data_IF_918186717560
#
_entry.id   IF_918186717560
#
_cell.length_a   1.000
_cell.length_b   1.000
_cell.length_c   1.000
_cell.angle_alpha   90.00
_cell.angle_beta   90.00
_cell.angle_gamma   90.00
#
_symmetry.space_group_name_H-M   'P 1'
#
loop_
_entity.id
_entity.type
_entity.pdbx_description
1 polymer ?
#
# COMPACT_ATOMS: atom_id res chain seq x y z
N UNK A 1 3.99 7.52 -9.83
CA UNK A 1 4.10 8.55 -9.09
C UNK A 1 4.73 9.87 -9.79
N UNK A 2 5.75 10.14 -11.09
CA UNK A 2 5.63 11.02 -11.67
C UNK A 2 4.62 11.21 -12.10
N UNK A 3 4.26 10.47 -13.16
CA UNK A 3 3.14 10.53 -14.23
C UNK A 3 1.71 10.60 -13.60
N UNK A 4 1.23 10.40 -12.10
CA UNK A 4 0.42 10.57 -11.12
C UNK A 4 0.40 11.79 -11.03
N UNK A 5 1.34 12.55 -10.62
CA UNK A 5 1.71 13.71 -10.38
C UNK A 5 1.46 14.68 -11.38
N UNK A 6 2.18 14.61 -12.47
CA UNK A 6 1.80 15.53 -13.49
C UNK A 6 0.33 15.34 -14.51
N UNK A 7 -0.42 13.90 -14.04
CA UNK A 7 -2.08 14.30 -14.97
C UNK A 7 -2.87 15.07 -13.76
N UNK A 8 -2.34 15.27 -12.45
CA UNK A 8 -3.35 15.07 -11.42
C UNK A 8 -3.33 16.59 -11.10
N UNK A 9 -4.51 17.37 -11.21
CA UNK A 9 -4.61 18.77 -10.61
C UNK A 9 -5.08 19.78 -9.35
N UNK A 10 -4.89 18.58 -8.17
CA UNK A 10 -5.13 19.10 -7.47
C UNK A 10 -4.27 18.24 -6.18
N UNK A 11 -4.96 16.71 -6.02
CA UNK A 11 -3.68 15.87 -5.46
C UNK A 11 -3.49 14.75 -5.95
N UNK A 12 -2.76 13.76 -5.59
CA UNK A 12 -3.00 12.10 -5.56
C UNK A 12 -2.60 11.73 -4.16
N UNK A 13 -4.02 10.67 -4.20
CA UNK A 13 -4.11 9.86 -3.05
C UNK A 13 -4.29 8.26 -3.39
N UNK A 14 -2.96 7.51 -2.79
CA UNK A 14 -2.54 6.23 -3.54
C UNK A 14 -2.97 5.56 -2.12
N UNK A 15 -4.30 4.12 -1.78
CA UNK A 15 -4.23 3.76 -1.09
C UNK A 15 -3.74 2.16 -1.47
N UNK A 16 -2.96 1.21 -0.43
CA UNK A 16 -2.15 0.53 -0.95
C UNK A 16 -2.40 -0.58 0.09
N UNK A 17 -1.51 -1.45 -0.09
CA UNK A 17 -1.55 -2.51 1.19
C UNK A 17 -0.19 -1.83 1.80
N UNK A 18 -0.31 -2.89 3.10
CA UNK A 18 0.59 -2.58 4.22
C UNK A 18 1.81 -3.57 4.43
N UNK A 19 2.84 -3.95 3.89
CA UNK A 19 3.76 -4.97 4.30
C UNK A 19 3.95 -5.47 5.72
N UNK A 20 2.81 -6.06 6.18
CA UNK A 20 2.84 -6.64 7.57
C UNK A 20 3.05 -8.02 8.04
N UNK A 21 3.74 -8.99 8.35
CA UNK A 21 3.78 -10.13 8.50
C UNK A 21 2.70 -10.54 8.79
N UNK A 22 2.14 -9.71 10.27
CA UNK A 22 0.94 -10.13 10.74
C UNK A 22 -0.15 -9.79 9.94
N UNK A 23 -0.65 -9.35 8.48
CA UNK A 23 -1.53 -9.68 7.81
C UNK A 23 -0.96 -10.80 7.17
N UNK A 24 0.17 -11.30 6.79
CA UNK A 24 -0.24 -12.34 5.88
C UNK A 24 -0.19 -13.84 6.75
N UNK A 25 0.10 -13.63 8.79
CA UNK A 25 -0.13 -14.52 9.39
C UNK A 25 -1.49 -14.84 9.55
N UNK A 26 -2.86 -13.77 9.14
CA UNK A 26 -4.18 -13.63 9.34
C UNK A 26 -4.41 -14.28 8.23
N UNK A 27 -3.84 -13.76 6.83
CA UNK A 27 -4.91 -14.45 5.56
C UNK A 27 -4.31 -15.27 5.43
N UNK A 28 -2.99 -15.78 5.56
CA UNK A 28 -2.82 -17.44 5.47
C UNK A 28 -4.21 -18.44 7.02
N UNK A 29 -3.61 -17.71 8.01
CA UNK A 29 -5.25 -18.30 8.95
C UNK A 29 -6.31 -18.48 8.66
N UNK A 30 -6.46 -17.50 7.91
CA UNK A 30 -8.32 -16.99 7.51
C UNK A 30 -8.64 -18.12 6.50
N UNK A 31 -7.29 -18.45 5.28
CA UNK A 31 -7.34 -19.18 4.09
C UNK A 31 -7.42 -20.65 4.67
N UNK A 32 -6.65 -20.63 5.60
CA UNK A 32 -7.05 -21.79 6.03
C UNK A 32 -7.90 -22.75 6.94
N UNK A 33 -8.75 -21.67 7.90
CA UNK A 33 -10.25 -22.20 8.25
C UNK A 33 -11.39 -21.54 7.56
N UNK A 34 -11.11 -20.58 6.71
CA UNK A 34 -12.25 -20.83 5.40
C UNK A 34 -12.07 -21.46 4.22
N UNK A 35 -11.11 -22.83 4.16
CA UNK A 35 -11.29 -23.40 3.53
C UNK A 35 -11.05 -23.24 2.01
N UNK A 36 -10.38 -22.09 1.91
CA UNK A 36 -10.25 -21.43 0.52
C UNK A 36 -9.22 -22.55 -0.41
N UNK A 37 -9.25 -22.12 -1.87
CA UNK A 37 -8.61 -22.96 -3.06
C UNK A 37 -7.08 -22.86 -2.55
N UNK A 38 -6.11 -23.71 -2.45
CA UNK A 38 -4.84 -23.50 -2.33
C UNK A 38 -3.67 -22.43 -3.26
N UNK A 39 -4.49 -21.99 -4.57
CA UNK A 39 -4.30 -20.62 -5.24
C UNK A 39 -4.49 -19.60 -4.63
N UNK A 40 -5.57 -19.30 -4.45
CA UNK A 40 -6.32 -18.18 -3.61
C UNK A 40 -5.29 -17.67 -2.14
N UNK A 41 -4.98 -19.15 -1.38
CA UNK A 41 -4.06 -18.62 -0.66
C UNK A 41 -2.47 -17.93 -0.81
N UNK A 42 -2.33 -18.56 -1.78
CA UNK A 42 -0.80 -18.22 -2.41
C UNK A 42 -1.17 -16.57 -2.92
N UNK A 43 -1.49 -16.36 -3.69
CA UNK A 43 -2.08 -15.20 -4.23
C UNK A 43 -2.51 -13.75 -3.25
N UNK A 44 -3.30 -14.39 -2.40
CA UNK A 44 -3.32 -13.42 -0.88
C UNK A 44 -1.89 -13.24 0.06
N UNK A 45 -1.23 -14.25 -0.06
CA UNK A 45 0.28 -14.32 0.54
C UNK A 45 1.27 -12.98 -0.11
N UNK A 46 0.95 -13.64 -1.69
CA UNK A 46 2.19 -12.81 -2.49
C UNK A 46 1.67 -11.55 -2.59
N UNK A 47 0.40 -10.98 -1.97
CA UNK A 47 -0.18 -9.26 -2.12
C UNK A 47 0.42 -8.56 -1.40
N UNK A 48 0.55 -9.56 0.37
CA UNK A 48 0.76 -8.88 1.83
C UNK A 48 2.52 -8.73 1.32
N UNK A 49 3.00 -9.52 0.57
CA UNK A 49 4.51 -9.26 0.52
C UNK A 49 5.05 -8.31 -0.38
N UNK A 50 3.69 -7.94 -1.19
CA UNK A 50 4.62 -6.76 -2.35
C UNK A 50 3.82 -5.31 -1.56
N UNK A 51 3.15 -5.42 -0.67
CA UNK A 51 3.05 -4.12 0.17
C UNK A 51 4.05 -3.29 0.75
N UNK A 52 3.61 -2.07 0.60
CA UNK A 52 4.31 -1.02 1.11
C UNK A 52 4.65 -0.71 2.75
N UNK A 53 5.76 -0.36 3.83
CA UNK A 53 5.83 0.44 4.59
C UNK A 53 5.41 1.86 4.21
N UNK A 54 5.06 2.43 5.58
CA UNK A 54 4.42 4.07 5.40
C UNK A 54 6.02 4.83 5.07
N UNK A 55 6.89 4.63 6.08
CA UNK A 55 8.42 5.26 5.09
C UNK A 55 8.92 4.90 3.96
N UNK A 56 8.31 3.91 3.37
CA UNK A 56 8.68 3.17 2.01
C UNK A 56 8.31 4.44 0.74
N UNK A 57 7.09 4.10 1.04
CA UNK A 57 6.04 5.01 0.73
C UNK A 57 6.46 6.65 0.63
N UNK A 58 6.84 7.43 1.84
CA UNK A 58 7.00 8.27 1.82
C UNK A 58 8.17 8.72 0.96
N UNK A 59 9.21 8.01 1.04
CA UNK A 59 10.65 8.08 0.90
C UNK A 59 10.70 7.81 -0.74
N UNK A 60 9.56 6.93 -1.41
CA UNK A 60 9.36 6.35 -3.01
C UNK A 60 9.00 7.92 -3.62
N UNK A 61 7.71 8.56 -2.94
CA UNK A 61 7.10 10.09 -3.23
C UNK A 61 8.34 10.94 -3.40
N UNK A 62 9.13 11.32 -2.27
CA UNK A 62 10.00 12.39 -2.02
C UNK A 62 11.34 12.24 -3.38
N UNK A 63 11.78 11.21 -3.75
CA UNK A 63 12.21 10.55 -4.41
C UNK A 63 11.99 10.96 -5.76
N UNK A 64 11.01 10.87 -6.03
CA UNK A 64 10.16 10.70 -7.36
C UNK A 64 9.56 12.06 -7.97
N UNK A 65 9.42 12.99 -6.64
CA UNK A 65 8.59 14.41 -7.38
C UNK A 65 8.92 15.34 -6.50
N UNK A 66 10.19 15.04 -5.19
CA UNK A 66 10.11 16.05 -4.34
C UNK A 66 9.28 16.96 -3.52
N UNK A 67 8.16 16.35 -3.14
CA UNK A 67 7.16 16.54 -2.38
C UNK A 67 7.33 15.61 -0.79
N UNK A 68 6.87 16.30 0.06
CA UNK A 68 6.75 14.97 1.24
C UNK A 68 5.10 15.04 1.51
N UNK A 69 4.95 14.01 1.26
CA UNK A 69 3.67 13.15 1.45
C UNK A 69 3.29 12.86 2.56
N UNK A 70 1.73 12.95 2.81
CA UNK A 70 1.17 12.52 4.12
C UNK A 70 0.76 10.91 4.33
N UNK A 71 1.55 10.65 5.25
CA UNK A 71 1.16 8.79 4.73
C UNK A 71 0.81 8.82 6.50
N UNK A 72 -0.21 7.71 5.95
CA UNK A 72 -1.34 7.12 7.16
C UNK A 72 -1.17 5.58 7.18
N UNK A 73 -0.94 4.47 8.11
CA UNK A 73 -1.44 3.35 8.87
C UNK A 73 -2.35 3.15 8.79
N UNK A 74 -3.73 2.49 7.92
CA UNK A 74 -4.84 2.34 8.31
C UNK A 74 -5.18 1.05 8.66
N UNK A 75 -6.18 0.83 9.65
CA UNK A 75 -6.77 -0.82 9.63
C UNK A 75 -7.10 -1.78 8.60
N UNK A 76 -6.63 -2.83 8.33
CA UNK A 76 -6.69 -3.88 7.67
C UNK A 76 -5.50 -4.18 6.90
N UNK A 77 -4.48 -3.62 7.21
CA UNK A 77 -3.26 -3.47 6.66
C UNK A 77 -2.84 -2.91 5.74
N UNK A 78 -3.75 -1.82 5.55
CA UNK A 78 -3.62 -0.41 4.59
C UNK A 78 -2.90 0.22 5.01
N UNK A 79 -2.09 1.43 3.66
CA UNK A 79 -1.57 2.47 4.16
C UNK A 79 -1.90 3.46 3.24
N UNK A 80 -1.66 4.91 3.31
CA UNK A 80 -2.14 5.78 2.51
C UNK A 80 -1.44 6.75 2.42
N UNK A 81 -1.22 7.32 1.16
CA UNK A 81 -0.25 8.66 0.83
C UNK A 81 -1.11 9.27 -0.12
N UNK A 82 -1.01 10.97 0.39
CA UNK A 82 -1.42 12.08 0.00
C UNK A 82 -0.41 13.08 -0.18
N UNK A 83 -0.48 13.61 -1.30
CA UNK A 83 -0.11 15.06 -1.74
C UNK A 83 -0.55 15.92 -2.42
N UNK A 84 -0.11 17.08 -2.80
CA UNK A 84 -0.66 18.15 -3.29
C UNK A 84 0.21 18.28 -4.56
N UNK A 85 -0.40 18.37 -5.85
CA UNK A 85 -0.09 18.84 -7.34
C UNK A 85 0.30 19.95 -8.13
N UNK A 86 -0.28 20.53 -7.18
CA UNK A 86 -0.60 22.12 -8.04
C UNK A 86 -0.23 23.50 -6.40
N UNK A 87 -0.40 24.52 -6.31
CA UNK A 87 0.13 25.31 -5.45
C UNK A 87 -1.31 25.42 -4.10
#
# INVERSE_FOLDING_TARGET
LREMHRVSRRAVLIADLRRAWGALAGVWLGSFLLGFHPVSRHDGVVSVRRGFRAAELASLVDRAVAVQPVVHDRLGFRVTTCWRTGP
#
